data_IF_293599250340
#
_entry.id   IF_293599250340
#
_cell.length_a   1.000
_cell.length_b   1.000
_cell.length_c   1.000
_cell.angle_alpha   90.00
_cell.angle_beta   90.00
_cell.angle_gamma   90.00
#
_symmetry.space_group_name_H-M   'P 1'
#
loop_
_entity.id
_entity.type
_entity.pdbx_description
1 polymer ?
#
# COMPACT_ATOMS: atom_id res chain seq x y z
N UNK A 1 52.26 61.34 -17.33
CA UNK A 1 52.09 59.87 -17.64
C UNK A 1 51.74 59.00 -16.85
N UNK A 2 50.64 58.71 -17.01
CA UNK A 2 49.75 58.18 -15.86
C UNK A 2 49.55 56.70 -16.71
N UNK A 3 50.02 55.49 -15.77
CA UNK A 3 49.98 54.27 -16.22
C UNK A 3 48.54 53.70 -15.24
N UNK A 4 47.59 53.22 -16.21
CA UNK A 4 46.83 52.64 -15.77
C UNK A 4 46.46 50.84 -15.61
N UNK A 5 46.63 50.27 -14.00
CA UNK A 5 46.45 49.15 -14.44
C UNK A 5 45.39 48.58 -14.30
N UNK A 6 44.85 47.82 -15.20
CA UNK A 6 43.82 46.94 -15.33
C UNK A 6 44.10 45.53 -14.79
N UNK A 7 43.48 45.55 -13.54
CA UNK A 7 43.11 44.12 -13.02
C UNK A 7 42.39 43.30 -13.48
N UNK A 8 42.91 41.87 -14.01
CA UNK A 8 41.55 41.11 -14.82
C UNK A 8 41.11 40.24 -13.50
N UNK A 9 40.04 40.11 -13.20
CA UNK A 9 39.39 39.36 -12.19
C UNK A 9 38.49 38.10 -12.88
N UNK A 10 39.78 37.28 -12.95
CA UNK A 10 39.30 35.60 -13.56
C UNK A 10 38.50 35.30 -12.58
N UNK A 11 37.11 35.43 -12.45
CA UNK A 11 36.16 34.67 -11.89
C UNK A 11 35.72 32.82 -11.77
N UNK A 12 36.66 32.01 -11.12
CA UNK A 12 36.47 30.52 -11.01
C UNK A 12 34.96 30.34 -11.10
N UNK A 13 34.82 29.89 -12.55
CA UNK A 13 33.04 28.91 -12.56
C UNK A 13 33.13 27.95 -12.26
N UNK A 14 33.46 27.32 -10.69
CA UNK A 14 33.74 25.89 -10.15
C UNK A 14 32.54 25.46 -9.35
N UNK A 15 31.18 25.23 -9.92
CA UNK A 15 30.05 25.32 -8.80
C UNK A 15 29.03 24.35 -10.16
N UNK A 16 29.31 23.27 -10.10
CA UNK A 16 27.78 22.84 -10.68
C UNK A 16 27.91 21.08 -11.42
N UNK A 17 29.20 20.97 -10.98
CA UNK A 17 29.40 19.34 -11.71
C UNK A 17 29.03 17.82 -10.25
N UNK A 18 29.60 18.59 -9.01
CA UNK A 18 29.41 17.56 -7.77
C UNK A 18 27.51 17.36 -7.59
N UNK A 19 26.97 18.62 -7.83
CA UNK A 19 25.05 18.07 -7.65
C UNK A 19 24.67 16.95 -8.21
N UNK A 20 25.27 17.26 -9.78
CA UNK A 20 24.73 16.09 -10.79
C UNK A 20 25.22 15.05 -10.62
N UNK A 21 26.27 14.51 -9.84
CA UNK A 21 26.78 13.11 -9.39
C UNK A 21 26.13 13.01 -8.29
N UNK A 22 25.61 13.77 -7.26
CA UNK A 22 24.87 13.41 -6.37
C UNK A 22 23.65 12.83 -6.77
N UNK A 23 22.56 13.63 -7.75
CA UNK A 23 21.64 13.15 -8.02
C UNK A 23 21.78 12.03 -8.88
N UNK A 24 22.76 11.89 -9.67
CA UNK A 24 22.51 10.92 -10.56
C UNK A 24 23.02 9.47 -10.00
N UNK A 25 23.85 9.46 -8.76
CA UNK A 25 23.85 8.60 -7.67
C UNK A 25 22.46 8.17 -6.89
N UNK A 26 21.78 8.75 -6.13
CA UNK A 26 20.29 8.74 -5.91
C UNK A 26 19.35 8.16 -6.87
N UNK A 27 19.46 8.72 -8.60
CA UNK A 27 18.56 8.14 -9.11
C UNK A 27 19.33 6.88 -9.58
N UNK A 28 20.55 6.68 -9.34
CA UNK A 28 21.11 4.83 -9.78
C UNK A 28 21.00 4.07 -8.73
N UNK A 29 20.61 4.46 -7.30
CA UNK A 29 20.71 4.12 -6.41
C UNK A 29 19.01 3.09 -6.04
N UNK A 30 18.38 4.38 -7.03
CA UNK A 30 16.57 3.54 -6.74
C UNK A 30 15.91 2.95 -7.59
N UNK A 31 16.40 2.31 -8.88
CA UNK A 31 16.13 1.71 -9.89
C UNK A 31 15.85 -0.05 -9.98
N UNK A 32 15.39 -0.67 -8.86
CA UNK A 32 15.67 -1.79 -8.95
C UNK A 32 14.53 -2.52 -10.30
N UNK A 33 14.94 -2.99 -11.48
CA UNK A 33 14.16 -3.59 -12.50
C UNK A 33 13.68 -4.62 -12.06
N UNK A 34 12.12 -4.85 -12.17
CA UNK A 34 11.46 -6.15 -12.31
C UNK A 34 11.49 -6.49 -13.47
N UNK A 35 11.75 -8.08 -13.71
CA UNK A 35 11.87 -8.84 -14.77
C UNK A 35 10.54 -9.66 -14.99
N UNK A 36 9.74 -9.67 -14.00
CA UNK A 36 8.97 -10.66 -13.81
C UNK A 36 7.66 -10.40 -12.88
N UNK A 37 6.33 -10.44 -13.44
CA UNK A 37 5.16 -10.05 -12.86
C UNK A 37 5.02 -9.99 -10.80
N UNK A 38 4.66 -8.83 -10.36
CA UNK A 38 5.23 -8.90 -8.92
C UNK A 38 4.46 -8.03 -8.66
N UNK A 39 3.81 -8.33 -6.95
CA UNK A 39 3.18 -7.31 -5.73
C UNK A 39 4.75 -6.84 -5.41
N UNK A 40 4.62 -5.30 -5.30
CA UNK A 40 5.29 -4.68 -4.65
C UNK A 40 4.83 -3.79 -3.32
N UNK A 41 5.32 -3.97 -2.08
CA UNK A 41 4.72 -3.46 -1.21
C UNK A 41 4.92 -1.59 -1.31
N UNK A 42 4.04 -1.03 -1.02
CA UNK A 42 4.00 0.62 -1.76
C UNK A 42 3.45 1.06 -0.11
N UNK A 43 2.64 0.94 1.13
CA UNK A 43 2.56 0.91 1.95
C UNK A 43 2.48 0.31 2.90
N UNK A 44 2.26 0.29 4.36
CA UNK A 44 2.40 -0.79 5.62
C UNK A 44 1.09 -0.21 6.63
N UNK A 45 0.94 1.57 6.78
CA UNK A 45 0.53 1.60 7.86
C UNK A 45 -0.86 2.19 7.52
N UNK A 46 -1.39 2.11 8.63
CA UNK A 46 -3.19 1.90 8.94
C UNK A 46 -4.04 3.61 8.48
N UNK A 47 -4.77 3.49 8.42
CA UNK A 47 -5.50 5.06 7.60
C UNK A 47 -4.92 6.23 7.64
N UNK A 48 -5.10 6.27 9.27
CA UNK A 48 -4.69 7.39 10.03
C UNK A 48 -3.52 8.33 9.56
N UNK A 49 -2.13 7.06 9.13
CA UNK A 49 -0.99 6.95 8.68
C UNK A 49 0.30 7.55 10.07
N UNK A 50 0.98 7.34 10.12
CA UNK A 50 2.18 7.75 10.68
C UNK A 50 3.47 9.17 10.61
N UNK A 51 3.44 9.98 10.68
CA UNK A 51 3.10 10.29 12.53
C UNK A 51 1.23 10.60 12.26
N UNK A 52 0.68 10.16 13.37
CA UNK A 52 -0.86 10.24 13.12
C UNK A 52 -1.11 12.00 13.90
N UNK A 53 -2.44 12.24 13.13
CA UNK A 53 -2.44 13.74 13.75
C UNK A 53 -2.67 13.72 15.18
N UNK A 54 -2.55 15.13 15.27
CA UNK A 54 -2.39 15.08 16.66
C UNK A 54 -1.29 14.16 18.25
N UNK A 55 -0.75 13.21 17.47
CA UNK A 55 -0.07 12.27 18.60
C UNK A 55 0.87 12.78 18.93
N UNK A 56 1.06 13.01 19.93
CA UNK A 56 2.36 13.30 21.25
C UNK A 56 3.30 12.08 21.95
N UNK A 57 2.77 11.18 21.64
CA UNK A 57 3.43 10.23 21.82
C UNK A 57 5.25 9.75 20.97
N UNK A 58 6.14 8.91 21.70
CA UNK A 58 7.37 7.75 21.70
C UNK A 58 7.24 7.73 19.87
N UNK A 59 6.20 7.23 19.58
CA UNK A 59 6.06 6.70 18.20
C UNK A 59 5.77 7.98 16.92
N UNK A 60 5.25 9.34 16.80
CA UNK A 60 5.07 9.93 16.21
C UNK A 60 5.68 11.18 16.36
N UNK A 61 6.16 11.45 17.93
CA UNK A 61 6.65 12.90 17.80
C UNK A 61 7.58 13.45 17.48
N UNK A 62 8.96 12.41 16.86
CA UNK A 62 10.31 13.19 16.41
C UNK A 62 9.95 13.09 14.99
N UNK A 63 8.89 12.77 14.12
CA UNK A 63 8.39 12.18 12.79
C UNK A 63 7.75 13.39 12.11
N UNK A 64 7.87 14.66 12.97
CA UNK A 64 6.67 16.10 12.59
C UNK A 64 8.26 16.94 12.33
N UNK A 65 9.57 16.08 12.94
CA UNK A 65 10.58 17.27 12.52
C UNK A 65 11.60 16.54 11.73
N UNK A 66 11.34 15.33 11.63
CA UNK A 66 12.18 14.25 10.76
C UNK A 66 11.43 13.29 10.34
N UNK A 67 10.41 13.34 9.04
CA UNK A 67 9.86 12.47 8.76
C UNK A 67 10.75 11.36 8.16
N UNK A 68 10.01 10.36 7.92
CA UNK A 68 10.07 9.00 7.55
C UNK A 68 9.41 8.78 6.31
N UNK A 69 9.98 8.92 5.22
CA UNK A 69 9.29 8.40 3.84
C UNK A 69 8.89 7.14 3.32
N UNK A 70 9.10 6.26 4.72
CA UNK A 70 8.29 4.88 4.30
C UNK A 70 7.54 4.71 5.36
N UNK A 71 6.84 5.73 6.08
CA UNK A 71 5.67 5.31 6.47
C UNK A 71 4.23 5.85 6.13
N UNK A 72 3.98 5.16 4.89
CA UNK A 72 2.88 5.55 4.08
C UNK A 72 1.69 4.27 4.50
N UNK A 73 0.72 4.78 4.29
CA UNK A 73 -0.58 3.98 4.63
C UNK A 73 -0.60 2.79 2.67
N UNK A 74 -1.31 1.99 3.76
CA UNK A 74 -1.49 0.59 3.08
C UNK A 74 -1.89 1.04 1.62
N UNK A 75 -0.92 -0.05 1.13
CA UNK A 75 -1.20 -0.19 -0.61
C UNK A 75 -0.21 -1.26 -1.37
N UNK A 76 -0.66 -2.09 -2.12
CA UNK A 76 0.17 -2.76 -3.00
C UNK A 76 0.25 -2.01 -4.32
N UNK A 77 1.14 -2.34 -4.73
CA UNK A 77 1.60 -2.40 -6.68
C UNK A 77 1.55 -3.52 -7.29
N UNK A 78 0.69 -4.17 -8.39
CA UNK A 78 0.96 -5.07 -9.18
C UNK A 78 1.40 -4.72 -10.59
N UNK A 79 2.62 -5.40 -10.90
CA UNK A 79 3.43 -5.05 -12.04
C UNK A 79 2.91 -6.12 -13.05
N UNK A 80 2.85 -6.02 -14.22
CA UNK A 80 2.31 -6.89 -15.43
C UNK A 80 3.64 -6.36 -16.48
N UNK A 81 4.84 -7.03 -16.11
CA UNK A 81 6.04 -7.26 -16.83
C UNK A 81 5.30 -7.45 -18.69
N UNK A 82 4.69 -8.50 -18.59
CA UNK A 82 3.86 -8.90 -20.00
C UNK A 82 3.61 -8.24 -20.71
N UNK A 83 3.02 -6.93 -20.10
CA UNK A 83 1.82 -6.44 -20.88
C UNK A 83 2.34 -4.66 -20.61
N UNK A 84 3.37 -4.67 -19.99
CA UNK A 84 4.08 -3.30 -19.05
C UNK A 84 2.97 -2.52 -19.20
N UNK A 85 2.17 -3.07 -17.74
CA UNK A 85 0.90 -2.71 -16.80
C UNK A 85 0.97 -2.38 -15.47
N UNK A 86 0.31 -1.73 -14.72
CA UNK A 86 0.70 -1.56 -13.43
C UNK A 86 -0.07 -0.91 -12.65
N UNK A 87 -1.28 -1.65 -11.76
CA UNK A 87 -2.29 -1.43 -11.19
C UNK A 87 -2.08 -1.29 -9.56
N UNK A 88 -2.68 -0.28 -8.83
CA UNK A 88 -2.60 -0.05 -7.46
C UNK A 88 -3.83 -1.15 -7.01
N UNK A 89 -3.64 -0.93 -5.50
CA UNK A 89 -4.30 -1.73 -4.45
C UNK A 89 -4.81 -0.51 -3.36
N UNK A 90 -5.70 0.42 -3.15
CA UNK A 90 -6.13 1.06 -2.81
C UNK A 90 -5.04 2.56 -3.44
N UNK A 91 -6.10 3.49 -3.32
CA UNK A 91 -6.32 5.00 -3.30
C UNK A 91 -5.90 5.84 -2.10
N UNK A 92 -4.79 5.36 -1.58
CA UNK A 92 -4.04 6.11 -0.27
C UNK A 92 -4.33 7.80 -0.31
N UNK A 93 -3.93 8.18 1.16
CA UNK A 93 -3.46 9.65 0.91
C UNK A 93 -2.60 9.84 0.53
N UNK A 94 -1.28 8.86 0.40
CA UNK A 94 0.11 8.77 -0.14
C UNK A 94 -0.08 8.45 -1.51
N UNK A 95 -0.93 7.99 -2.04
CA UNK A 95 -0.92 8.09 -3.73
C UNK A 95 -0.09 8.82 -4.41
N UNK A 96 0.29 9.86 -4.25
CA UNK A 96 1.23 10.57 -4.97
C UNK A 96 2.46 9.77 -5.41
N UNK A 97 3.04 9.54 -3.92
CA UNK A 97 4.26 8.81 -3.93
C UNK A 97 4.31 7.31 -4.15
N UNK A 98 3.28 6.59 -3.35
CA UNK A 98 2.83 5.00 -4.30
C UNK A 98 3.16 5.18 -5.27
N UNK A 99 2.10 5.82 -6.31
CA UNK A 99 2.22 6.21 -7.78
C UNK A 99 3.58 5.82 -8.56
N UNK A 100 4.05 6.84 -8.33
CA UNK A 100 5.61 7.02 -8.57
C UNK A 100 6.59 6.52 -8.08
N UNK A 101 6.21 5.58 -6.95
CA UNK A 101 7.21 4.51 -6.70
C UNK A 101 6.99 3.20 -7.67
N UNK A 102 5.79 3.09 -7.74
CA UNK A 102 5.32 2.21 -8.49
C UNK A 102 5.72 1.97 -10.24
N UNK A 103 5.68 3.41 -10.77
CA UNK A 103 6.11 3.50 -12.07
C UNK A 103 8.01 3.29 -12.50
N UNK A 104 8.58 3.55 -11.24
CA UNK A 104 10.33 3.62 -10.94
C UNK A 104 10.72 1.73 -11.74
N UNK A 105 9.74 0.78 -10.96
CA UNK A 105 9.83 -0.57 -11.07
C UNK A 105 9.67 -0.88 -12.86
N UNK A 106 8.48 -0.22 -13.23
CA UNK A 106 9.06 -0.73 -14.51
C UNK A 106 9.06 0.14 -16.06
N UNK A 107 10.45 0.77 -16.09
CA UNK A 107 10.99 1.05 -16.58
C UNK A 107 10.95 1.44 -18.56
N UNK A 108 10.03 0.04 -18.76
CA UNK A 108 9.17 0.17 -20.27
C UNK A 108 8.33 1.01 -20.72
N UNK A 109 7.89 1.28 -19.41
CA UNK A 109 6.32 2.09 -19.23
C UNK A 109 7.01 3.53 -19.20
N UNK A 110 6.37 3.90 -20.16
CA UNK A 110 6.21 5.46 -20.04
C UNK A 110 5.48 6.47 -19.54
N UNK A 111 4.55 5.61 -19.06
CA UNK A 111 3.33 6.04 -17.59
C UNK A 111 3.24 6.40 -16.73
N UNK A 112 3.26 7.89 -16.53
CA UNK A 112 3.56 8.16 -14.87
C UNK A 112 2.36 7.69 -14.36
N UNK A 113 1.28 7.41 -14.81
CA UNK A 113 -0.22 6.86 -13.97
C UNK A 113 -0.32 5.42 -14.26
N UNK A 114 -1.17 4.48 -13.32
CA UNK A 114 -1.21 3.49 -13.24
C UNK A 114 -2.65 3.20 -14.32
N UNK A 115 -2.38 2.09 -14.60
CA UNK A 115 -3.52 1.53 -15.75
C UNK A 115 -4.99 0.96 -14.85
N UNK A 116 -4.97 0.65 -13.54
CA UNK A 116 -6.18 0.59 -12.81
C UNK A 116 -5.84 0.47 -11.47
N UNK A 117 -6.97 1.20 -10.82
CA UNK A 117 -7.12 1.01 -8.99
C UNK A 117 -8.18 0.20 -8.53
N UNK A 118 -7.98 -0.92 -7.26
CA UNK A 118 -8.40 -1.85 -7.20
C UNK A 118 -8.72 -1.32 -5.84
N UNK A 119 -9.97 -0.63 -5.28
CA UNK A 119 -10.50 -0.35 -3.85
C UNK A 119 -11.12 -1.46 -3.17
N UNK A 120 -10.29 -1.29 -1.53
CA UNK A 120 -10.87 -2.28 -0.56
C UNK A 120 -12.33 -2.23 -0.31
N UNK A 121 -12.37 -1.02 0.58
CA UNK A 121 -13.11 -0.16 1.16
C UNK A 121 -13.57 1.38 1.28
N UNK A 122 -14.57 1.84 1.79
CA UNK A 122 -14.47 3.13 1.77
C UNK A 122 -14.22 4.05 3.08
N UNK A 123 -13.37 3.33 3.97
CA UNK A 123 -12.30 4.07 5.45
C UNK A 123 -11.11 5.24 4.39
N UNK A 124 -10.92 6.27 5.27
CA UNK A 124 -9.85 7.53 4.64
C UNK A 124 -8.67 7.16 3.98
N UNK A 125 -8.12 5.79 4.85
CA UNK A 125 -6.97 5.77 4.37
C UNK A 125 -7.06 4.75 2.63
N UNK A 126 -7.85 4.47 2.48
CA UNK A 126 -8.40 3.76 1.17
C UNK A 126 -8.81 4.01 -0.19
N UNK A 127 -9.02 4.75 0.18
CA UNK A 127 -9.94 6.10 -1.38
C UNK A 127 -9.99 7.14 -1.33
N UNK A 128 -9.46 8.04 -0.40
CA UNK A 128 -9.71 9.59 -0.35
C UNK A 128 -8.17 10.29 -1.65
N UNK A 129 -7.29 9.15 -1.79
CA UNK A 129 -6.40 9.46 -2.61
C UNK A 129 -6.84 9.35 -4.57
N UNK A 130 -7.97 9.07 -4.52
CA UNK A 130 -8.99 9.30 -5.90
C UNK A 130 -8.74 10.78 -5.94
N UNK A 131 -8.63 11.55 -5.72
CA UNK A 131 -9.23 13.36 -5.22
C UNK A 131 -7.91 13.61 -6.54
N UNK A 132 -6.33 12.87 -6.19
CA UNK A 132 -5.66 13.52 -6.83
C UNK A 132 -5.98 13.45 -8.45
N UNK A 133 -6.56 12.54 -8.59
CA UNK A 133 -7.02 11.95 -10.07
C UNK A 133 -7.83 13.16 -10.80
N UNK A 134 -8.90 14.14 -10.02
CA UNK A 134 -9.31 15.25 -9.88
C UNK A 134 -8.67 16.13 -10.90
N UNK A 135 -9.60 17.09 -11.28
CA UNK A 135 -9.14 18.47 -12.01
C UNK A 135 -8.36 19.30 -11.64
N UNK A 136 -8.11 19.50 -9.83
CA UNK A 136 -7.33 20.57 -9.46
C UNK A 136 -5.85 20.15 -8.98
N UNK A 137 -5.55 18.31 -9.35
CA UNK A 137 -4.49 17.87 -9.32
C UNK A 137 -4.04 17.46 -10.90
N UNK A 138 -4.09 15.78 -11.16
CA UNK A 138 -3.92 15.40 -12.30
C UNK A 138 -4.67 15.73 -14.06
N UNK A 139 -6.14 15.88 -13.51
CA UNK A 139 -6.71 16.07 -14.30
C UNK A 139 -7.04 14.77 -15.58
N UNK A 140 -6.71 13.57 -14.70
CA UNK A 140 -6.24 12.26 -15.37
C UNK A 140 -8.05 11.62 -16.15
N UNK A 141 -8.02 11.06 -17.81
CA UNK A 141 -8.85 10.48 -18.29
C UNK A 141 -8.97 9.30 -18.21
N UNK A 142 -10.51 8.84 -17.37
CA UNK A 142 -10.68 7.56 -17.55
C UNK A 142 -10.07 6.58 -16.93
N UNK A 143 -9.63 6.70 -15.80
CA UNK A 143 -8.91 5.85 -14.79
C UNK A 143 -9.30 4.82 -14.58
N UNK A 144 -9.06 3.54 -14.81
CA UNK A 144 -10.01 2.35 -14.05
C UNK A 144 -10.11 2.16 -12.94
N UNK A 145 -11.29 2.34 -11.91
CA UNK A 145 -11.45 2.03 -11.06
C UNK A 145 -12.32 0.74 -10.73
N UNK A 146 -11.82 -0.16 -10.03
CA UNK A 146 -12.93 -1.23 -9.85
C UNK A 146 -13.15 -1.66 -8.29
N UNK A 147 -14.43 -1.35 -8.01
CA UNK A 147 -15.04 -1.60 -6.84
C UNK A 147 -16.25 -2.38 -6.69
N UNK A 148 -16.61 -2.50 -5.63
CA UNK A 148 -17.70 -3.21 -4.82
C UNK A 148 -18.67 -2.62 -5.26
N UNK A 149 -20.58 -2.87 -5.17
CA UNK A 149 -21.57 -2.20 -5.77
C UNK A 149 -21.84 -1.00 -4.94
N UNK A 150 -21.75 -1.11 -3.71
CA UNK A 150 -22.40 0.01 -2.74
C UNK A 150 -21.03 0.80 -2.81
N UNK A 151 -19.33 0.75 -2.73
CA UNK A 151 -18.52 1.41 -2.86
C UNK A 151 -18.57 2.42 -4.27
N UNK A 152 -19.02 1.48 -5.13
CA UNK A 152 -19.51 2.33 -6.28
C UNK A 152 -20.45 3.09 -6.39
N UNK A 153 -21.68 3.00 -6.14
CA UNK A 153 -22.95 3.77 -5.71
C UNK A 153 -22.23 4.66 -4.81
N UNK A 154 -22.03 4.94 -3.69
CA UNK A 154 -20.96 5.85 -2.54
C UNK A 154 -20.34 6.74 -3.78
N UNK A 155 -19.52 6.46 -4.41
CA UNK A 155 -18.35 7.11 -5.67
C UNK A 155 -18.97 7.82 -6.56
N UNK A 156 -20.27 7.48 -7.27
CA UNK A 156 -20.97 7.95 -7.90
C UNK A 156 -21.63 9.17 -7.12
N UNK A 157 -22.45 8.98 -5.73
CA UNK A 157 -23.62 10.22 -5.48
C UNK A 157 -23.13 11.17 -4.45
N UNK A 158 -21.68 10.54 -3.75
CA UNK A 158 -21.30 11.55 -2.85
C UNK A 158 -20.26 12.79 -3.57
N UNK A 159 -20.70 13.45 -3.09
CA UNK A 159 -19.17 14.46 -3.37
C UNK A 159 -18.11 14.91 -2.57
N UNK A 160 -16.67 14.74 -2.96
CA UNK A 160 -16.81 15.42 -4.35
C UNK A 160 -16.11 14.24 -5.36
N UNK A 161 -16.40 13.07 -4.63
CA UNK A 161 -15.77 11.60 -5.60
C UNK A 161 -16.99 11.60 -7.01
N UNK A 162 -18.14 11.89 -7.13
CA UNK A 162 -18.90 11.97 -7.85
C UNK A 162 -18.23 12.72 -9.23
N UNK A 163 -17.61 13.95 -8.66
CA UNK A 163 -17.08 14.86 -10.04
C UNK A 163 -15.89 14.00 -10.48
N UNK A 164 -15.33 13.61 -10.57
CA UNK A 164 -14.04 12.60 -10.60
C UNK A 164 -15.10 11.20 -11.84
N UNK A 165 -16.09 11.04 -11.44
CA UNK A 165 -17.04 10.21 -12.14
C UNK A 165 -17.87 11.17 -13.28
N UNK A 166 -18.44 11.94 -12.97
CA UNK A 166 -19.22 12.95 -14.25
C UNK A 166 -18.47 13.82 -15.05
N UNK A 167 -16.78 13.65 -14.80
CA UNK A 167 -16.05 14.68 -15.31
C UNK A 167 -15.22 13.69 -15.93
N UNK A 168 -15.31 12.04 -16.06
CA UNK A 168 -14.30 11.14 -16.75
C UNK A 168 -13.23 10.84 -15.92
N UNK A 169 -12.87 11.38 -14.94
CA UNK A 169 -11.13 11.52 -14.52
C UNK A 169 -10.96 9.79 -14.36
N UNK A 170 -12.50 9.09 -13.65
CA UNK A 170 -12.06 8.05 -13.73
C UNK A 170 -13.31 7.42 -13.89
N UNK A 171 -12.92 5.87 -14.08
CA UNK A 171 -14.29 5.05 -14.86
C UNK A 171 -14.45 3.87 -13.96
N UNK A 172 -15.83 3.72 -13.53
CA UNK A 172 -15.95 2.64 -12.32
C UNK A 172 -16.20 1.70 -13.35
N UNK A 173 -15.66 0.68 -12.41
CA UNK A 173 -15.84 -0.72 -12.92
C UNK A 173 -16.50 -1.48 -11.55
N UNK A 174 -17.84 -2.11 -11.66
CA UNK A 174 -18.30 -2.85 -10.47
C UNK A 174 -17.66 -4.38 -10.36
N UNK A 175 -17.63 -5.18 -9.24
CA UNK A 175 -17.22 -5.73 -9.00
C UNK A 175 -18.19 -6.60 -8.54
N UNK A 176 -17.82 -8.26 -8.33
CA UNK A 176 -18.82 -9.25 -7.84
C UNK A 176 -18.02 -10.49 -7.23
N UNK A 177 -18.71 -10.21 -5.52
CA UNK A 177 -17.90 -11.06 -4.88
C UNK A 177 -17.24 -12.81 -5.27
N UNK A 178 -16.59 -12.91 -4.94
CA UNK A 178 -15.63 -14.65 -5.80
C UNK A 178 -15.92 -14.54 -7.47
N UNK A 179 -16.05 -13.62 -8.00
CA UNK A 179 -15.96 -13.25 -9.11
C UNK A 179 -14.81 -12.64 -9.88
N UNK A 180 -14.17 -13.75 -10.65
CA UNK A 180 -12.69 -12.77 -10.88
C UNK A 180 -12.69 -12.25 -12.27
N UNK A 181 -11.87 -10.88 -12.20
CA UNK A 181 -11.26 -10.45 -13.42
C UNK A 181 -10.24 -10.92 -14.18
N UNK A 182 -10.06 -10.95 -15.60
CA UNK A 182 -8.90 -11.14 -16.09
C UNK A 182 -7.93 -9.38 -16.68
N UNK A 183 -7.02 -9.37 -15.80
CA UNK A 183 -6.64 -8.17 -16.44
C UNK A 183 -5.20 -8.22 -17.53
N UNK A 184 -4.62 -10.05 -17.64
CA UNK A 184 -4.22 -10.16 -18.86
C UNK A 184 -4.28 -11.78 -18.80
N UNK A 185 -3.93 -12.58 -20.05
CA UNK A 185 -4.38 -13.68 -19.67
C UNK A 185 -3.45 -14.52 -18.56
N UNK A 186 -2.55 -14.16 -17.61
CA UNK A 186 -1.70 -14.34 -16.74
C UNK A 186 -2.07 -14.07 -15.36
N UNK A 187 -2.78 -12.86 -15.34
CA UNK A 187 -3.46 -12.32 -14.14
C UNK A 187 -4.84 -12.22 -13.81
N UNK A 188 -5.30 -12.73 -12.92
CA UNK A 188 -6.31 -12.53 -12.23
C UNK A 188 -6.72 -12.20 -11.20
N UNK A 189 -7.60 -11.26 -10.68
CA UNK A 189 -7.90 -10.53 -9.80
C UNK A 189 -9.55 -10.73 -9.13
N UNK A 190 -9.64 -11.83 -8.01
CA UNK A 190 -10.60 -11.41 -7.52
C UNK A 190 -11.37 -11.48 -5.83
N UNK A 191 -12.16 -10.52 -6.02
CA UNK A 191 -12.65 -9.62 -4.59
C UNK A 191 -13.14 -10.88 -3.76
N UNK A 192 -12.77 -10.96 -2.21
CA UNK A 192 -13.52 -11.42 -1.39
C UNK A 192 -14.02 -10.86 -0.50
N UNK A 193 -15.33 -10.74 -0.16
CA UNK A 193 -16.06 -9.98 0.82
C UNK A 193 -15.63 -10.51 2.47
N UNK A 194 -14.91 -9.80 3.09
CA UNK A 194 -14.37 -9.96 4.97
C UNK A 194 -15.05 -8.96 4.98
N UNK A 195 -15.73 -9.17 6.80
CA UNK A 195 -16.20 -8.43 7.49
C UNK A 195 -15.24 -7.31 8.12
N UNK A 196 -16.30 -6.29 8.24
CA UNK A 196 -15.62 -5.30 8.79
C UNK A 196 -17.02 -3.65 9.30
N UNK A 197 -16.36 -2.55 9.41
CA UNK A 197 -17.40 -1.92 9.54
C UNK A 197 -17.36 -1.20 8.11
N UNK A 198 -19.13 -1.56 7.29
CA UNK A 198 -19.13 -0.90 6.10
C UNK A 198 -20.58 -0.48 5.97
N UNK A 199 -19.99 1.44 6.66
CA UNK A 199 -20.76 2.15 6.92
C UNK A 199 -20.94 2.72 5.31
N UNK A 200 -20.08 2.69 4.34
CA UNK A 200 -20.62 3.26 3.07
C UNK A 200 -20.35 2.25 2.18
N UNK A 201 -19.70 1.45 2.48
CA UNK A 201 -18.94 0.30 1.07
C UNK A 201 -19.39 -1.12 1.87
N UNK A 202 -19.41 -2.36 0.90
CA UNK A 202 -18.59 -3.20 1.37
C UNK A 202 -16.95 -3.65 1.63
N UNK A 203 -16.77 -4.02 2.37
CA UNK A 203 -15.12 -4.53 3.07
C UNK A 203 -14.90 -5.90 1.92
N UNK A 204 -13.97 -5.53 1.28
CA UNK A 204 -13.22 -6.81 0.58
C UNK A 204 -11.58 -7.21 0.79
N UNK A 205 -10.93 -8.42 0.70
CA UNK A 205 -9.64 -8.59 0.07
C UNK A 205 -9.96 -9.24 -1.02
N UNK A 206 -8.83 -9.08 -1.60
CA UNK A 206 -7.88 -9.50 -2.77
C UNK A 206 -7.19 -11.16 -2.66
N UNK A 207 -7.74 -11.99 -3.72
CA UNK A 207 -7.21 -12.99 -4.65
C UNK A 207 -6.18 -12.38 -5.75
N UNK A 208 -5.20 -12.31 -5.29
CA UNK A 208 -3.95 -11.73 -6.92
C UNK A 208 -3.18 -13.27 -7.76
N UNK A 209 -3.65 -13.60 -8.70
CA UNK A 209 -3.41 -15.00 -9.35
C UNK A 209 -2.61 -14.44 -10.45
N UNK A 210 -1.25 -14.97 -10.41
CA UNK A 210 0.07 -14.20 -11.40
C UNK A 210 0.41 -15.48 -12.17
N UNK A 211 1.07 -15.33 -12.65
CA UNK A 211 1.72 -16.67 -13.93
C UNK A 211 2.16 -17.74 -13.14
N UNK A 212 2.56 -17.52 -12.00
CA UNK A 212 3.51 -18.78 -11.39
C UNK A 212 3.43 -18.68 -9.73
N UNK A 213 2.90 -17.64 -8.94
CA UNK A 213 2.26 -17.84 -8.19
C UNK A 213 1.04 -16.65 -7.61
N UNK A 214 0.20 -16.89 -6.47
CA UNK A 214 -0.26 -16.40 -5.98
C UNK A 214 -0.48 -16.05 -4.68
N UNK A 215 -1.39 -14.34 -4.42
CA UNK A 215 -1.49 -13.74 -3.39
C UNK A 215 -2.69 -13.54 -2.51
N UNK A 216 -2.70 -13.20 -1.34
CA UNK A 216 -4.08 -12.91 -0.73
C UNK A 216 -3.64 -11.71 0.07
N UNK A 217 -4.56 -10.67 -0.28
CA UNK A 217 -4.14 -9.19 0.20
C UNK A 217 -5.76 -8.77 1.07
N UNK A 218 -5.68 -9.23 2.53
CA UNK A 218 -6.48 -8.74 3.54
C UNK A 218 -6.16 -7.69 4.42
N UNK A 219 -6.03 -6.15 3.97
CA UNK A 219 -5.10 -5.35 4.57
C UNK A 219 -6.20 -4.64 6.03
N UNK A 220 -7.56 -4.91 5.88
CA UNK A 220 -8.52 -4.90 6.75
C UNK A 220 -9.81 -5.63 6.98
N UNK A 221 -9.56 -6.32 8.25
CA UNK A 221 -10.68 -6.95 8.59
C UNK A 221 -11.15 -7.15 10.29
N UNK A 222 -12.25 -7.55 10.28
CA UNK A 222 -13.06 -7.77 11.73
C UNK A 222 -12.57 -9.31 12.80
N UNK A 223 -12.15 -10.02 13.56
CA UNK A 223 -12.05 -10.78 14.08
C UNK A 223 -12.22 -11.86 13.00
N UNK A 224 -11.19 -12.91 12.94
CA UNK A 224 -11.06 -14.12 12.15
C UNK A 224 -12.27 -14.82 12.11
N UNK A 225 -12.80 -15.17 13.73
CA UNK A 225 -14.20 -15.87 13.82
C UNK A 225 -15.53 -14.89 13.23
N UNK A 226 -14.99 -13.78 12.62
CA UNK A 226 -16.47 -13.06 12.02
C UNK A 226 -16.60 -13.33 11.02
N UNK A 227 -15.41 -14.13 9.87
CA UNK A 227 -15.43 -14.02 8.41
C UNK A 227 -16.22 -15.52 8.48
N UNK A 228 -17.46 -15.92 7.01
CA UNK A 228 -18.14 -17.11 6.91
C UNK A 228 -16.77 -18.05 5.79
N UNK A 229 -15.99 -17.69 5.71
CA UNK A 229 -14.65 -18.27 5.57
C UNK A 229 -13.56 -18.57 6.35
N UNK A 230 -12.95 -19.64 6.41
CA UNK A 230 -12.16 -20.01 7.49
C UNK A 230 -10.25 -19.42 6.04
N UNK A 231 -9.92 -18.35 7.11
CA UNK A 231 -8.63 -18.13 6.81
C UNK A 231 -7.59 -19.19 6.37
N UNK A 232 -7.30 -20.06 7.39
CA UNK A 232 -6.07 -21.73 6.89
C UNK A 232 -6.99 -21.77 5.80
N UNK A 233 -7.98 -22.12 5.49
CA UNK A 233 -8.33 -22.67 3.97
C UNK A 233 -7.70 -21.52 2.98
N UNK A 234 -8.24 -20.41 2.73
CA UNK A 234 -7.86 -19.71 2.22
C UNK A 234 -6.49 -19.53 1.75
N UNK A 235 -5.40 -19.98 2.78
CA UNK A 235 -3.64 -19.64 2.90
C UNK A 235 -3.39 -20.78 2.41
N UNK A 236 -4.25 -22.13 2.41
CA UNK A 236 -3.44 -23.35 1.68
C UNK A 236 -3.72 -23.06 0.21
N UNK A 237 -4.57 -21.92 -0.45
CA UNK A 237 -4.81 -21.82 -1.76
C UNK A 237 -3.42 -20.52 -2.52
N UNK A 238 -2.92 -20.48 -1.70
CA UNK A 238 -2.01 -18.84 -2.09
C UNK A 238 -0.30 -18.95 -1.60
N UNK A 239 0.44 -18.52 -2.45
CA UNK A 239 1.70 -18.23 -2.06
C UNK A 239 2.48 -17.48 -0.92
N UNK A 240 1.44 -16.25 -0.97
CA UNK A 240 1.69 -15.11 -0.14
C UNK A 240 0.79 -14.87 0.11
N UNK A 241 0.27 -14.33 1.64
CA UNK A 241 -0.96 -13.44 2.35
C UNK A 241 -0.39 -12.59 3.52
N UNK A 242 -1.17 -11.02 2.59
CA UNK A 242 -0.61 -10.03 3.09
C UNK A 242 -2.10 -9.60 3.86
N UNK A 243 -1.28 -9.95 5.54
CA UNK A 243 -3.01 -10.04 6.56
C UNK A 243 -2.58 -8.56 7.44
N UNK A 244 -4.09 -8.50 7.38
CA UNK A 244 -4.07 -7.10 8.56
C UNK A 244 -3.79 -7.32 10.20
N UNK A 245 -2.43 -6.46 10.29
CA UNK A 245 -2.12 -6.60 11.45
C UNK A 245 -2.02 -5.18 12.33
N UNK A 246 -3.36 -4.80 12.73
CA UNK A 246 -3.34 -3.36 12.62
C UNK A 246 -2.70 -3.26 14.52
N UNK A 247 -2.72 -3.54 14.84
CA UNK A 247 -2.47 -3.93 16.85
C UNK A 247 -1.62 -5.48 16.71
N UNK A 248 -0.68 -5.31 17.55
CA UNK A 248 0.14 -6.03 18.21
C UNK A 248 -0.43 -6.90 19.07
N UNK A 249 -0.70 -6.24 19.93
CA UNK A 249 -1.41 -6.56 21.33
C UNK A 249 -2.06 -5.22 21.97
N UNK A 250 -3.13 -5.76 22.62
CA UNK A 250 -4.58 -4.82 23.89
C UNK A 250 -3.52 -3.30 24.18
N UNK A 251 -2.21 -3.64 24.33
CA UNK A 251 -1.68 -3.15 25.61
C UNK A 251 -1.45 -1.83 24.68
N UNK A 252 -1.21 -1.41 23.12
CA UNK A 252 -1.29 -0.09 22.51
C UNK A 252 -2.68 0.59 22.77
N UNK A 253 -3.68 -0.12 23.10
CA UNK A 253 -5.16 0.57 23.24
C UNK A 253 -5.78 1.00 24.81
N UNK A 254 -4.53 1.52 25.37
CA UNK A 254 -4.94 2.23 27.07
C UNK A 254 -6.25 2.30 27.21
N UNK A 255 -7.00 1.37 27.99
CA UNK A 255 -8.25 1.90 28.32
C UNK A 255 -9.29 1.29 27.60
N UNK A 256 -9.32 0.84 26.31
CA UNK A 256 -10.36 0.29 25.77
C UNK A 256 -10.52 -1.10 25.72
N UNK A 257 -12.15 -1.42 25.70
CA UNK A 257 -12.56 -2.78 25.48
C UNK A 257 -11.46 -3.63 23.91
N UNK A 258 -10.93 -4.32 24.03
CA UNK A 258 -9.94 -5.22 23.14
C UNK A 258 -11.08 -6.03 21.97
N UNK A 259 -11.95 -6.10 22.76
CA UNK A 259 -13.27 -7.21 22.21
C UNK A 259 -14.22 -6.44 21.27
N UNK A 260 -14.15 -4.94 21.07
CA UNK A 260 -14.79 -4.10 20.54
C UNK A 260 -13.65 -3.62 19.15
N UNK A 261 -12.16 -3.92 19.42
CA UNK A 261 -12.03 -3.32 18.10
C UNK A 261 -11.47 -4.53 17.08
N UNK A 262 -12.17 -4.23 16.07
CA UNK A 262 -12.49 -4.65 14.95
C UNK A 262 -11.02 -5.28 13.91
N UNK A 263 -9.93 -5.53 14.54
CA UNK A 263 -9.11 -5.95 13.57
C UNK A 263 -8.86 -7.14 14.57
N UNK A 264 -8.30 -8.41 14.13
CA UNK A 264 -7.06 -9.50 15.21
C UNK A 264 -5.57 -8.46 15.39
N UNK A 265 -5.49 -9.04 16.39
CA UNK A 265 -4.57 -8.46 16.73
C UNK A 265 -3.40 -9.75 16.41
N UNK A 266 -1.96 -9.38 16.38
CA UNK A 266 -0.92 -9.87 15.96
C UNK A 266 -0.82 -11.25 17.06
N UNK A 267 -1.23 -11.48 18.26
CA UNK A 267 -1.26 -11.99 19.13
C UNK A 267 -2.24 -13.48 19.27
N UNK A 268 -3.52 -12.73 18.71
CA UNK A 268 -4.83 -13.42 18.77
C UNK A 268 -4.15 -14.14 16.57
N UNK A 269 -3.53 -13.61 16.26
CA UNK A 269 -3.40 -14.33 14.72
C UNK A 269 -2.41 -15.61 15.20
N UNK A 270 -1.48 -15.37 16.13
CA UNK A 270 -0.66 -16.61 16.00
C UNK A 270 -1.00 -17.46 17.06
N UNK A 271 -1.76 -17.46 17.81
CA UNK A 271 -3.14 -18.85 18.35
C UNK A 271 -3.77 -18.95 17.36
N UNK A 272 -4.36 -18.15 16.45
CA UNK A 272 -5.40 -18.68 15.09
C UNK A 272 -4.55 -19.91 14.14
N UNK A 273 -3.45 -19.44 13.87
CA UNK A 273 -1.67 -19.84 12.76
C UNK A 273 -1.32 -20.94 13.49
N UNK A 274 -1.58 -21.71 14.85
CA UNK A 274 -0.42 -22.27 15.67
C UNK A 274 -0.19 -23.60 15.17
N UNK A 275 -1.51 -24.17 14.95
CA UNK A 275 -1.23 -25.52 14.03
C UNK A 275 -0.08 -25.10 12.66
N UNK A 276 0.07 -24.29 12.24
CA UNK A 276 0.43 -24.68 11.11
C UNK A 276 1.82 -24.61 11.03
N UNK A 277 2.67 -25.57 10.03
CA UNK A 277 3.73 -25.72 9.79
C UNK A 277 4.65 -24.42 9.39
N UNK A 278 6.27 -24.38 9.66
CA UNK A 278 6.77 -23.29 9.70
C UNK A 278 6.78 -22.79 8.00
N UNK A 279 6.54 -23.29 6.95
CA UNK A 279 6.34 -23.12 5.34
C UNK A 279 5.00 -22.33 5.41
N UNK A 280 3.95 -23.01 5.92
CA UNK A 280 2.79 -22.24 5.64
C UNK A 280 2.93 -20.80 6.21
N UNK A 281 3.52 -20.68 8.01
CA UNK A 281 3.46 -19.36 8.29
C UNK A 281 4.64 -18.15 8.09
N UNK A 282 5.15 -18.74 6.99
CA UNK A 282 6.51 -17.81 6.31
C UNK A 282 5.52 -17.52 5.32
N UNK A 283 4.15 -17.90 4.84
CA UNK A 283 3.18 -17.32 3.62
C UNK A 283 2.97 -16.17 4.28
N UNK A 284 2.58 -16.18 5.54
CA UNK A 284 1.64 -14.77 6.26
C UNK A 284 2.97 -13.77 6.42
N UNK A 285 2.45 -12.73 5.87
CA UNK A 285 3.11 -10.95 6.07
C UNK A 285 2.21 -10.69 6.52
N UNK A 286 2.34 -9.40 7.79
CA UNK A 286 1.74 -8.80 8.31
C UNK A 286 1.91 -7.07 8.00
N UNK A 287 0.59 -6.64 7.21
CA UNK A 287 0.76 -5.42 7.39
C UNK A 287 -0.39 -4.66 7.97
N UNK A 288 -0.48 -3.66 7.47
CA UNK A 288 -1.78 -2.45 7.83
C UNK A 288 -1.75 -2.12 9.47
N UNK A 289 -0.10 -1.52 9.82
CA UNK A 289 0.34 -0.85 11.23
C UNK A 289 -0.32 0.13 11.92
N UNK A 290 -1.05 0.12 12.79
CA UNK A 290 -1.58 1.18 13.05
C UNK A 290 0.23 1.89 14.06
N UNK A 291 0.28 3.69 13.77
CA UNK A 291 1.64 4.08 14.41
C UNK A 291 2.22 4.03 15.94
N UNK A 292 1.30 3.01 16.68
CA UNK A 292 1.63 2.79 17.97
C UNK A 292 2.08 1.24 17.55
N UNK A 293 2.02 0.64 16.77
CA UNK A 293 2.24 -0.79 16.47
C UNK A 293 3.92 -0.80 16.64
N UNK A 294 4.02 -2.09 17.77
CA UNK A 294 5.66 -1.96 17.72
C UNK A 294 6.21 -2.66 16.94
N UNK A 295 5.79 -3.57 15.98
CA UNK A 295 6.99 -4.36 14.78
C UNK A 295 6.80 -3.34 13.84
N UNK A 296 6.28 -1.96 13.86
CA UNK A 296 6.91 -0.48 12.67
C UNK A 296 8.30 -0.74 13.05
N UNK A 297 8.77 -1.07 14.02
CA UNK A 297 10.25 -0.41 14.34
C UNK A 297 11.12 -2.09 14.18
N UNK A 298 11.92 -2.56 12.88
CA UNK A 298 12.74 -3.43 12.91
C UNK A 298 13.05 -4.35 14.15
N UNK A 299 13.60 -3.51 15.02
CA UNK A 299 14.56 -3.90 15.93
C UNK A 299 13.83 -3.85 17.10
N UNK A 300 12.38 -4.41 17.72
CA UNK A 300 12.05 -4.45 18.57
C UNK A 300 11.64 -6.01 18.96
N UNK A 301 11.30 -5.65 20.29
CA UNK A 301 11.37 -7.25 21.08
C UNK A 301 9.85 -7.74 20.13
N UNK A 302 9.02 -7.22 19.69
CA UNK A 302 7.82 -7.83 19.10
C UNK A 302 8.36 -8.26 17.39
N UNK A 303 9.11 -7.32 17.02
CA UNK A 303 9.17 -7.53 15.49
C UNK A 303 9.78 -9.30 15.70
N UNK A 304 11.23 -9.31 16.45
CA UNK A 304 11.79 -10.35 16.53
C UNK A 304 10.68 -12.02 17.21
N UNK A 305 9.86 -11.47 18.14
CA UNK A 305 8.69 -12.84 18.16
C UNK A 305 7.94 -13.13 16.93
N UNK A 306 7.92 -12.40 16.23
CA UNK A 306 6.88 -12.59 14.81
C UNK A 306 7.97 -13.21 14.02
N UNK A 307 9.73 -13.18 13.97
CA UNK A 307 10.40 -13.51 12.69
C UNK A 307 10.33 -14.86 13.52
N UNK A 308 10.95 -15.09 14.91
CA UNK A 308 10.81 -16.54 15.53
C UNK A 308 9.94 -17.20 15.26
N UNK A 309 8.43 -17.03 15.08
CA UNK A 309 7.18 -17.96 15.33
C UNK A 309 7.36 -17.92 13.36
N UNK A 310 7.99 -17.35 12.61
CA UNK A 310 7.94 -18.11 11.22
C UNK A 310 7.09 -17.28 10.68
N UNK A 311 6.80 -15.96 10.84
CA UNK A 311 6.00 -14.94 10.21
C UNK A 311 6.91 -13.88 9.39
N UNK A 312 6.45 -13.41 8.69
CA UNK A 312 6.94 -12.17 7.71
C UNK A 312 6.04 -10.81 8.27
N UNK A 313 6.99 -9.62 8.00
CA UNK A 313 6.45 -8.47 8.02
C UNK A 313 6.60 -7.34 6.81
N UNK A 314 5.83 -7.35 6.59
CA UNK A 314 5.80 -6.39 4.88
C UNK A 314 7.00 -4.80 5.32
N UNK A 315 7.35 -4.60 4.52
CA UNK A 315 8.43 -3.58 4.49
C UNK A 315 8.29 -2.57 3.14
N UNK A 316 8.32 -1.69 2.93
CA UNK A 316 8.23 -0.67 1.48
C UNK A 316 9.00 -1.10 0.66
N UNK A 317 8.79 -0.91 -0.85
CA UNK A 317 9.96 -1.85 -1.60
C UNK A 317 10.13 -3.30 -1.44
N UNK A 318 9.70 -4.06 -0.69
CA UNK A 318 9.31 -5.78 -0.62
C UNK A 318 8.82 -6.20 -1.95
N UNK A 319 9.12 -6.96 -2.67
CA UNK A 319 9.21 -7.43 -3.84
C UNK A 319 8.81 -9.16 -3.95
N UNK A 320 7.38 -9.39 -4.15
CA UNK A 320 6.76 -10.92 -4.15
C UNK A 320 6.71 -10.84 -5.93
N UNK A 321 7.61 -11.96 -6.39
CA UNK A 321 7.17 -12.30 -7.77
C UNK A 321 6.19 -13.48 -7.40
N UNK A 322 5.25 -12.55 -8.68
CA UNK A 322 3.59 -14.10 -8.97
C UNK A 322 3.52 -14.66 -9.77
#
# INVERSE_FOLDING_TARGET
>A
MKIFHFLFLTMIILSCSEDNRLEKSLIEKSTMQIDKTSIVILGTIQDAGSPQIACKKKCCAHLYTNPDNNRQVVSLGLIDTENHKTYLFDATPDIRRQMKRLTNYDRKSTNEIVDGIFLTHAHIGHYTGLMYLGKEAMDSKGIPVYAMPKMKDFLSNNGPWNLLVSRKNIALHELENEKYIELSKSIQITPLLVPHRDEFSETVGYKIKGPNKSALFIPDIDKWEKWDKNIIDELAMVDYAFLDATFYSGKELQNRDISEIPHPFIIESFEKFKALNEQERNKIIFIHFNHTNPIINPNSMETKSVIEKGFRIARINDVFEL
#
